data_IF_484857386899
#
_entry.id   IF_484857386899
#
_cell.length_a   1.000
_cell.length_b   1.000
_cell.length_c   1.000
_cell.angle_alpha   90.00
_cell.angle_beta   90.00
_cell.angle_gamma   90.00
#
_symmetry.space_group_name_H-M   'P 1'
#
loop_
_entity.id
_entity.type
_entity.pdbx_description
1 polymer ?
#
# COMPACT_ATOMS: atom_id res chain seq x y z
N UNK A 1 11.91 -14.94 -17.81
CA UNK A 1 12.69 -14.11 -16.94
C UNK A 1 12.74 -14.54 -15.91
N UNK A 2 14.00 -14.17 -15.51
CA UNK A 2 14.19 -14.22 -13.78
C UNK A 2 13.53 -13.53 -12.96
N UNK A 3 12.63 -13.25 -11.97
CA UNK A 3 11.79 -12.61 -11.17
C UNK A 3 12.05 -12.81 -10.39
N UNK A 4 12.61 -11.93 -8.95
CA UNK A 4 12.35 -12.46 -7.38
C UNK A 4 11.28 -11.20 -7.08
N UNK A 5 10.13 -12.04 -6.21
CA UNK A 5 8.93 -11.91 -5.55
C UNK A 5 9.70 -11.41 -4.46
N UNK A 6 9.83 -9.97 -3.97
CA UNK A 6 10.03 -9.06 -2.66
C UNK A 6 9.35 -9.33 -1.83
N UNK A 7 8.99 -9.88 -0.41
CA UNK A 7 7.78 -9.58 0.28
C UNK A 7 8.17 -9.77 1.53
N UNK A 8 7.50 -10.15 2.95
CA UNK A 8 7.76 -9.40 4.18
C UNK A 8 8.00 -8.60 5.11
N UNK A 9 9.23 -9.06 5.69
CA UNK A 9 9.77 -7.85 6.29
C UNK A 9 9.59 -7.22 7.37
N UNK A 10 9.12 -5.99 7.76
CA UNK A 10 9.61 -5.87 9.45
C UNK A 10 8.31 -4.84 9.57
N UNK A 11 7.73 -4.56 8.56
CA UNK A 11 6.11 -4.18 8.72
C UNK A 11 4.69 -4.19 9.01
N UNK A 12 4.02 -3.83 10.44
CA UNK A 12 2.97 -4.06 10.53
C UNK A 12 1.94 -5.20 9.59
N UNK A 13 2.41 -4.81 8.05
CA UNK A 13 1.70 -5.68 7.20
C UNK A 13 2.39 -6.57 6.78
N UNK A 14 3.29 -7.05 7.48
CA UNK A 14 4.21 -8.49 7.03
C UNK A 14 3.45 -9.31 6.34
N UNK A 15 2.22 -9.68 7.19
CA UNK A 15 1.25 -11.50 6.75
C UNK A 15 0.71 -10.92 5.31
N UNK A 16 0.23 -10.09 4.96
CA UNK A 16 -0.22 -8.93 3.76
C UNK A 16 0.99 -9.68 2.89
N UNK A 17 2.08 -8.99 3.16
CA UNK A 17 3.50 -9.12 2.09
C UNK A 17 3.47 -10.47 1.46
N UNK A 18 3.67 -11.35 2.85
CA UNK A 18 3.74 -12.42 2.59
C UNK A 18 2.79 -13.87 1.66
N UNK A 19 1.81 -13.11 1.89
CA UNK A 19 0.58 -13.50 0.89
C UNK A 19 0.00 -13.54 -0.81
N UNK A 20 -0.22 -11.83 -0.27
CA UNK A 20 0.36 -11.31 -1.21
C UNK A 20 1.56 -11.55 -2.74
N UNK A 21 2.54 -11.64 -2.21
CA UNK A 21 4.40 -12.22 -2.38
C UNK A 21 4.17 -14.17 -3.25
N UNK A 22 3.63 -14.57 -2.17
CA UNK A 22 2.82 -16.45 -2.62
C UNK A 22 2.13 -16.25 -3.88
N UNK A 23 0.96 -15.00 -3.99
CA UNK A 23 0.29 -15.72 -5.04
C UNK A 23 0.69 -14.56 -6.69
N UNK A 24 1.33 -13.70 -6.08
CA UNK A 24 2.47 -12.98 -7.33
C UNK A 24 3.57 -14.34 -7.67
N UNK A 25 4.11 -15.00 -6.63
CA UNK A 25 5.01 -15.67 -7.13
C UNK A 25 4.06 -16.66 -8.02
N UNK A 26 3.46 -17.88 -7.64
CA UNK A 26 2.45 -18.60 -8.25
C UNK A 26 2.01 -17.98 -9.55
N UNK A 27 1.63 -16.70 -10.02
CA UNK A 27 0.88 -16.17 -11.20
C UNK A 27 2.16 -16.04 -12.14
N UNK A 28 3.53 -15.30 -11.44
CA UNK A 28 4.35 -15.82 -12.39
C UNK A 28 5.42 -16.97 -13.09
N UNK A 29 5.07 -17.89 -12.31
CA UNK A 29 5.70 -19.39 -12.47
C UNK A 29 4.14 -20.03 -13.70
N UNK A 30 3.02 -19.16 -13.06
CA UNK A 30 2.37 -19.89 -14.56
C UNK A 30 2.41 -19.23 -15.68
N UNK A 31 2.81 -17.82 -15.75
CA UNK A 31 3.14 -17.00 -16.96
C UNK A 31 4.29 -17.58 -17.90
N UNK A 32 5.35 -18.59 -16.84
CA UNK A 32 6.63 -19.34 -17.39
C UNK A 32 7.92 -18.19 -17.30
N UNK A 33 7.72 -17.58 -16.45
CA UNK A 33 8.85 -16.90 -15.73
C UNK A 33 9.76 -17.76 -14.29
N UNK A 34 11.03 -17.45 -14.51
CA UNK A 34 11.97 -18.09 -13.55
C UNK A 34 11.92 -17.53 -12.00
N UNK A 35 10.82 -17.43 -11.44
CA UNK A 35 10.48 -16.77 -10.26
C UNK A 35 10.54 -17.55 -9.12
N UNK A 36 11.57 -16.76 -7.65
CA UNK A 36 11.66 -16.96 -6.29
C UNK A 36 11.05 -15.80 -5.72
N UNK A 37 10.53 -16.79 -4.63
CA UNK A 37 9.98 -15.43 -3.27
C UNK A 37 10.64 -15.68 -2.57
N UNK A 38 11.26 -14.49 -1.83
CA UNK A 38 12.27 -13.85 -0.88
C UNK A 38 11.45 -12.85 0.08
N UNK A 39 11.64 -13.26 1.54
CA UNK A 39 11.52 -12.28 2.78
C UNK A 39 12.52 -11.37 2.27
N UNK A 40 12.48 -10.13 2.55
CA UNK A 40 13.13 -9.05 2.64
C UNK A 40 14.52 -9.21 3.45
N UNK A 41 13.73 -9.46 4.73
CA UNK A 41 14.44 -9.32 6.24
C UNK A 41 15.14 -10.87 6.64
N UNK A 42 14.64 -11.39 6.36
CA UNK A 42 15.06 -12.82 6.83
C UNK A 42 16.05 -13.48 5.70
N UNK A 43 15.63 -12.91 4.40
CA UNK A 43 16.12 -13.51 3.48
C UNK A 43 16.90 -15.08 3.06
N UNK A 44 18.11 -15.79 2.61
CA UNK A 44 17.72 -17.27 1.78
C UNK A 44 19.27 -17.13 2.47
N UNK A 45 19.77 -18.27 3.47
CA UNK A 45 21.10 -18.72 3.90
C UNK A 45 21.31 -20.38 2.49
N UNK A 46 20.59 -20.71 1.94
CA UNK A 46 20.78 -21.80 1.25
C UNK A 46 22.07 -21.04 -0.18
N UNK A 47 22.64 -22.12 -0.78
CA UNK A 47 23.20 -21.97 -1.79
C UNK A 47 22.43 -21.02 -3.17
N UNK A 48 22.92 -20.38 -3.74
CA UNK A 48 22.03 -19.20 -4.56
C UNK A 48 22.83 -20.21 -6.25
N UNK A 49 23.48 -21.12 -6.17
CA UNK A 49 24.15 -21.18 -7.61
C UNK A 49 23.23 -21.72 -8.59
N UNK A 50 22.40 -20.97 -9.77
CA UNK A 50 21.47 -21.67 -10.38
C UNK A 50 20.02 -21.78 -9.62
N UNK A 51 19.97 -20.79 -8.76
CA UNK A 51 19.03 -20.71 -7.60
C UNK A 51 17.35 -20.52 -8.82
N UNK A 52 17.55 -19.82 -9.41
CA UNK A 52 16.41 -19.64 -10.40
C UNK A 52 15.84 -20.97 -11.22
N UNK A 53 16.75 -21.93 -10.98
CA UNK A 53 16.18 -23.08 -12.01
C UNK A 53 15.82 -24.47 -10.91
N UNK A 54 16.05 -24.05 -9.90
CA UNK A 54 15.86 -24.97 -8.70
C UNK A 54 14.33 -25.43 -8.94
N UNK A 55 14.38 -26.61 -7.98
CA UNK A 55 12.75 -26.54 -7.79
C UNK A 55 12.61 -26.67 -6.54
N UNK A 56 12.26 -25.67 -5.75
CA UNK A 56 11.90 -25.17 -4.30
C UNK A 56 10.46 -24.82 -4.45
N UNK A 57 9.75 -25.47 -3.71
CA UNK A 57 8.13 -24.58 -3.14
C UNK A 57 8.91 -23.40 -1.86
N UNK A 58 8.71 -22.39 -2.38
CA UNK A 58 9.43 -20.78 -1.64
C UNK A 58 7.56 -20.34 -0.87
N UNK A 59 6.47 -20.99 -1.36
CA UNK A 59 5.74 -20.91 -0.50
C UNK A 59 4.90 -21.85 0.24
N UNK A 60 5.86 -22.66 1.15
CA UNK A 60 5.59 -23.82 1.93
C UNK A 60 5.40 -23.07 3.54
N UNK A 61 6.23 -21.96 3.83
CA UNK A 61 6.27 -21.13 4.72
C UNK A 61 5.02 -20.06 4.98
N UNK A 62 4.62 -19.69 3.72
CA UNK A 62 3.39 -18.71 4.01
C UNK A 62 2.24 -19.40 4.58
N UNK A 63 1.95 -18.67 5.84
CA UNK A 63 0.50 -19.04 6.11
C UNK A 63 -0.22 -17.63 5.64
N UNK A 64 -1.83 -17.98 6.01
CA UNK A 64 -2.55 -17.10 5.84
C UNK A 64 -2.28 -15.90 6.47
N UNK A 65 -3.03 -14.67 6.19
CA UNK A 65 -2.93 -13.73 7.46
C UNK A 65 -3.83 -13.57 8.11
N UNK A 66 -3.20 -13.08 9.51
CA UNK A 66 -3.93 -13.37 10.84
C UNK A 66 -4.86 -12.62 11.44
N UNK A 67 -5.55 -12.36 11.82
CA UNK A 67 -6.34 -11.54 12.67
C UNK A 67 -5.97 -10.04 13.27
N UNK A 68 -4.69 -10.00 13.44
CA UNK A 68 -3.78 -8.89 14.26
C UNK A 68 -2.59 -8.90 13.69
N UNK A 69 -2.08 -7.93 13.64
CA UNK A 69 -0.96 -7.75 13.39
C UNK A 69 0.37 -8.15 13.77
N UNK A 70 1.17 -8.47 12.81
CA UNK A 70 2.52 -10.07 13.12
C UNK A 70 3.23 -8.80 14.91
N UNK A 71 3.35 -9.69 15.65
CA UNK A 71 5.17 -9.46 16.13
C UNK A 71 5.92 -9.19 15.61
N UNK A 72 6.29 -8.10 15.28
CA UNK A 72 7.50 -7.36 14.56
C UNK A 72 8.59 -7.95 15.49
N UNK A 73 8.89 -7.74 16.80
CA UNK A 73 9.64 -7.78 17.71
C UNK A 73 10.14 -9.84 17.65
N UNK A 74 9.52 -10.40 17.98
CA UNK A 74 9.83 -12.03 17.26
C UNK A 74 10.40 -11.95 16.04
N UNK A 75 9.89 -11.53 14.83
CA UNK A 75 10.19 -11.38 14.30
C UNK A 75 12.00 -11.17 13.67
N UNK A 76 12.27 -10.19 14.38
CA UNK A 76 13.42 -9.47 14.34
C UNK A 76 14.00 -10.64 15.24
N UNK A 77 14.23 -11.05 16.38
CA UNK A 77 14.27 -12.29 17.20
C UNK A 77 15.36 -13.07 15.97
N UNK A 78 14.38 -13.49 15.39
CA UNK A 78 15.06 -14.55 14.32
C UNK A 78 16.33 -14.32 13.52
N UNK A 79 16.59 -13.01 13.70
CA UNK A 79 17.46 -12.08 13.24
C UNK A 79 18.38 -11.47 14.02
N UNK A 80 19.58 -12.06 14.70
CA UNK A 80 20.10 -11.15 15.71
C UNK A 80 21.22 -10.21 15.06
N UNK A 81 21.55 -10.49 13.89
CA UNK A 81 22.09 -9.06 13.26
C UNK A 81 21.43 -8.29 12.47
N UNK A 82 20.42 -8.10 12.56
CA UNK A 82 19.23 -7.25 11.44
C UNK A 82 18.87 -6.07 12.05
N UNK A 83 19.71 -5.59 12.97
CA UNK A 83 19.24 -4.27 13.65
C UNK A 83 20.18 -3.23 12.69
N UNK A 84 21.83 -4.28 12.05
CA UNK A 84 22.67 -3.36 11.31
C UNK A 84 22.38 -2.92 9.67
N UNK A 85 21.89 -4.26 9.22
CA UNK A 85 21.41 -4.35 8.12
C UNK A 85 20.02 -4.84 7.73
N UNK A 86 18.81 -4.37 6.99
CA UNK A 86 17.80 -4.70 6.63
C UNK A 86 17.39 -5.91 5.56
N UNK A 87 18.34 -6.27 4.91
CA UNK A 87 18.53 -7.02 3.67
C UNK A 87 19.03 -7.90 4.23
N UNK A 88 18.16 -8.93 4.59
CA UNK A 88 18.48 -10.44 5.29
C UNK A 88 19.75 -11.13 4.05
N UNK A 89 20.13 -12.18 4.35
CA UNK A 89 21.20 -12.93 3.29
C UNK A 89 20.85 -13.20 2.44
N UNK A 90 21.70 -12.67 0.94
CA UNK A 90 21.37 -13.08 -0.03
C UNK A 90 20.63 -12.03 -0.63
N UNK A 91 19.29 -11.21 -0.54
CA UNK A 91 19.14 -10.72 -1.01
C UNK A 91 19.03 -10.38 -1.80
N UNK A 92 20.02 -8.78 -1.84
CA UNK A 92 20.85 -8.06 -2.79
C UNK A 92 21.08 -8.76 -3.88
N UNK A 93 21.89 -9.66 -3.37
CA UNK A 93 22.50 -10.74 -4.37
C UNK A 93 21.37 -11.34 -5.23
N UNK A 94 20.61 -11.80 -4.77
CA UNK A 94 19.91 -12.63 -5.86
C UNK A 94 18.88 -11.46 -6.75
N UNK A 95 18.62 -10.09 -6.11
CA UNK A 95 17.95 -8.91 -6.58
C UNK A 95 18.87 -8.17 -7.86
N UNK A 96 19.86 -8.17 -7.60
CA UNK A 96 20.97 -8.00 -8.74
C UNK A 96 20.99 -9.05 -9.73
N UNK A 97 20.95 -10.31 -9.76
CA UNK A 97 20.67 -11.14 -10.39
C UNK A 97 19.63 -11.25 -11.20
N UNK A 98 18.67 -10.77 -10.85
CA UNK A 98 16.94 -10.97 -11.41
C UNK A 98 17.01 -10.21 -13.08
N UNK A 99 16.27 -10.14 -13.85
CA UNK A 99 15.73 -9.43 -14.87
C UNK A 99 15.15 -8.17 -13.89
N UNK A 100 14.75 -8.44 -13.53
CA UNK A 100 13.36 -7.61 -12.71
C UNK A 100 12.85 -8.24 -10.96
N UNK A 101 12.48 -7.27 -10.14
CA UNK A 101 12.26 -7.48 -8.50
C UNK A 101 10.77 -7.03 -8.86
N UNK A 102 9.95 -8.08 -8.78
CA UNK A 102 8.61 -7.57 -8.41
C UNK A 102 8.18 -7.28 -6.65
N UNK A 103 8.12 -6.18 -6.43
CA UNK A 103 7.84 -5.52 -5.16
C UNK A 103 6.29 -5.94 -4.60
N UNK A 104 6.34 -7.17 -3.85
CA UNK A 104 4.78 -7.52 -3.05
C UNK A 104 4.95 -7.22 -1.27
N UNK A 105 5.71 -5.86 -1.33
CA UNK A 105 5.76 -5.31 0.25
C UNK A 105 4.83 -4.87 -0.17
N UNK A 106 4.29 -4.25 1.58
CA UNK A 106 2.96 -3.47 1.99
C UNK A 106 3.89 -2.74 3.10
N UNK A 107 3.24 -1.86 3.35
CA UNK A 107 3.94 -0.48 4.76
C UNK A 107 5.34 0.00 4.67
N UNK A 108 5.44 0.22 5.59
CA UNK A 108 6.61 0.79 6.32
C UNK A 108 7.83 -0.23 5.86
N UNK A 109 8.87 0.55 4.91
CA UNK A 109 10.21 0.46 3.91
C UNK A 109 9.86 -0.52 3.30
N UNK A 110 8.74 -1.12 2.29
CA UNK A 110 8.35 -1.37 1.30
C UNK A 110 7.35 -0.12 0.13
N UNK A 111 7.05 0.77 0.81
CA UNK A 111 6.26 1.83 0.67
C UNK A 111 6.65 3.27 0.65
N UNK A 112 8.18 3.86 1.27
CA UNK A 112 8.36 4.75 1.62
C UNK A 112 9.82 5.36 0.88
N UNK A 113 10.16 4.16 0.02
CA UNK A 113 10.80 4.62 -0.81
C UNK A 113 12.74 4.23 -0.78
N UNK A 114 12.71 3.65 0.51
CA UNK A 114 13.85 3.29 1.26
C UNK A 114 14.51 1.84 0.05
N UNK A 115 13.85 1.48 0.04
CA UNK A 115 14.36 -0.36 -0.80
C UNK A 115 14.28 0.47 -2.64
N UNK A 116 13.47 1.07 -2.45
CA UNK A 116 13.65 1.88 -4.18
C UNK A 116 15.05 2.03 -4.47
N UNK A 117 15.27 3.30 -3.13
CA UNK A 117 16.87 3.83 -3.41
C UNK A 117 17.88 3.36 -3.20
N UNK A 118 18.01 2.25 -2.60
CA UNK A 118 18.72 1.03 -2.94
C UNK A 118 18.79 0.87 -4.45
N UNK A 119 17.61 0.13 -4.58
CA UNK A 119 17.44 -0.90 -6.06
C UNK A 119 18.16 0.07 -7.03
N UNK A 120 17.63 1.53 -7.18
CA UNK A 120 18.21 2.64 -8.05
C UNK A 120 19.94 2.90 -8.13
N UNK A 121 20.30 2.96 -7.20
CA UNK A 121 21.88 3.05 -6.75
C UNK A 121 22.39 1.64 -6.99
N UNK A 122 21.87 0.49 -6.74
CA UNK A 122 22.71 -0.81 -7.21
C UNK A 122 22.02 -0.91 -8.95
N UNK A 123 21.52 -0.65 -9.38
CA UNK A 123 20.94 -0.17 -10.87
C UNK A 123 19.74 -1.66 -11.28
N UNK A 124 19.02 -1.94 -10.21
CA UNK A 124 17.70 -3.13 -9.86
C UNK A 124 16.73 -2.82 -10.39
N UNK A 125 15.88 -3.21 -11.91
CA UNK A 125 15.08 -2.65 -12.48
C UNK A 125 13.90 -3.49 -11.11
N UNK A 126 12.86 -2.79 -10.70
CA UNK A 126 11.60 -2.86 -10.00
C UNK A 126 10.20 -2.46 -9.96
N UNK A 127 9.02 -3.21 -10.00
CA UNK A 127 7.87 -3.17 -9.95
C UNK A 127 7.14 -2.00 -9.42
N UNK A 128 6.73 -0.81 -9.56
CA UNK A 128 5.85 -0.26 -8.72
C UNK A 128 6.77 1.34 -8.86
N UNK A 129 7.00 2.73 -7.91
CA UNK A 129 7.05 3.77 -8.06
C UNK A 129 8.18 3.72 -7.55
N UNK A 130 8.90 4.90 -8.38
CA UNK A 130 10.12 5.03 -7.73
C UNK A 130 10.98 6.15 -6.32
N UNK A 131 11.89 5.77 -5.69
CA UNK A 131 11.89 6.39 -4.41
C UNK A 131 11.41 7.60 -4.08
N UNK A 132 11.96 8.50 -4.49
CA UNK A 132 11.14 9.99 -3.85
C UNK A 132 9.58 9.95 -4.01
N UNK A 133 9.06 9.35 -5.00
CA UNK A 133 7.61 9.49 -5.03
C UNK A 133 6.91 8.69 -4.23
N UNK A 134 7.32 7.29 -4.12
CA UNK A 134 7.41 6.58 -3.11
C UNK A 134 7.21 6.93 -1.49
N UNK A 135 8.21 8.21 -0.99
CA UNK A 135 8.27 8.49 0.15
C UNK A 135 7.60 9.27 -0.26
N UNK A 136 7.21 10.50 -0.57
CA UNK A 136 5.84 11.38 -1.35
C UNK A 136 4.73 10.78 -0.83
N UNK A 137 4.04 9.76 -1.30
CA UNK A 137 2.58 9.51 -1.78
C UNK A 137 2.83 8.17 0.28
N UNK A 138 3.78 7.99 0.70
CA UNK A 138 3.43 7.58 2.45
C UNK A 138 3.08 8.45 3.11
N UNK A 139 3.92 9.78 2.77
CA UNK A 139 3.22 10.76 3.40
C UNK A 139 2.23 12.06 3.51
N UNK A 140 1.18 11.38 3.96
CA UNK A 140 -0.28 11.64 3.46
C UNK A 140 -0.40 13.23 3.66
N UNK A 141 0.20 14.03 4.70
CA UNK A 141 0.22 15.67 4.60
C UNK A 141 0.73 16.21 2.96
N UNK A 142 2.10 15.75 2.38
CA UNK A 142 2.72 15.72 1.32
C UNK A 142 1.91 15.09 0.76
N UNK A 143 1.33 14.40 0.13
CA UNK A 143 0.54 13.93 -0.70
C UNK A 143 -0.79 14.64 -1.12
N UNK A 144 -1.23 14.96 0.01
CA UNK A 144 -2.66 15.71 -0.44
C UNK A 144 -2.18 17.10 -0.64
N UNK A 145 -1.07 17.96 0.20
CA UNK A 145 -0.83 19.12 -0.47
C UNK A 145 -0.23 18.83 -1.89
N UNK A 146 0.01 18.46 -2.49
CA UNK A 146 0.31 18.32 -4.05
C UNK A 146 -0.78 17.89 -4.59
N UNK A 147 -2.13 17.01 -4.19
CA UNK A 147 -2.83 16.95 -5.10
C UNK A 147 -3.94 18.07 -4.17
N UNK A 148 -4.02 18.78 -3.68
CA UNK A 148 -5.04 20.05 -3.38
C UNK A 148 -4.30 20.96 -4.49
N UNK A 149 -2.89 21.31 -4.49
CA UNK A 149 -1.68 22.07 -5.24
C UNK A 149 -2.83 21.87 -7.32
N UNK A 150 -2.69 20.71 -7.58
CA UNK A 150 -3.56 19.79 -8.49
C UNK A 150 -4.60 19.65 -9.07
N UNK A 151 -5.53 20.49 -8.10
CA UNK A 151 -7.43 20.52 -8.29
C UNK A 151 -7.80 18.81 -7.72
N UNK A 152 -7.15 18.05 -7.02
CA UNK A 152 -8.05 16.78 -6.16
C UNK A 152 -8.56 17.27 -4.97
N UNK A 153 -9.39 17.21 -4.73
CA UNK A 153 -9.99 17.23 -3.59
C UNK A 153 -9.40 16.65 -2.55
N UNK A 154 -9.10 17.17 -1.57
CA UNK A 154 -8.66 16.55 -0.23
C UNK A 154 -9.91 17.01 0.87
N UNK A 155 -10.21 16.53 2.28
CA UNK A 155 -10.12 16.95 3.19
C UNK A 155 -9.53 18.16 3.90
N UNK A 156 -10.13 19.17 4.35
CA UNK A 156 -9.62 20.11 4.88
C UNK A 156 -8.44 19.52 6.69
N UNK A 157 -7.53 20.30 6.34
CA UNK A 157 -6.84 19.53 7.84
C UNK A 157 -5.54 20.67 8.11
N UNK A 158 -5.16 19.89 9.29
CA UNK A 158 -3.82 20.80 10.18
C UNK A 158 -2.60 20.03 10.43
N UNK A 159 -1.66 20.42 9.67
CA UNK A 159 -0.57 19.37 10.10
C UNK A 159 0.12 20.29 11.85
N UNK A 160 0.71 19.08 12.17
CA UNK A 160 1.33 19.43 13.38
C UNK A 160 2.81 18.67 13.87
N UNK A 161 3.60 19.43 14.19
CA UNK A 161 4.71 18.38 14.35
C UNK A 161 4.83 18.42 15.92
N UNK A 162 5.65 17.36 16.35
CA UNK A 162 5.91 16.58 17.91
C UNK A 162 6.44 18.38 18.60
N UNK A 163 5.74 18.95 19.62
CA UNK A 163 5.87 19.81 20.42
C UNK A 163 5.11 21.20 19.68
N UNK A 164 4.12 21.63 18.64
CA UNK A 164 3.54 22.71 18.33
C UNK A 164 2.26 22.60 19.04
N UNK A 165 1.58 24.26 19.03
CA UNK A 165 0.49 24.11 19.39
C UNK A 165 -0.25 22.96 18.90
N UNK A 166 -1.54 22.06 19.47
CA UNK A 166 -1.99 21.64 19.63
C UNK A 166 -3.92 22.08 19.66
N UNK A 167 -4.34 22.78 19.52
CA UNK A 167 -5.57 24.22 19.76
C UNK A 167 -5.88 23.27 18.26
N UNK A 168 -7.28 22.25 18.69
CA UNK A 168 -8.62 21.88 17.62
C UNK A 168 -8.76 22.76 16.92
N UNK A 169 -8.00 23.26 15.51
CA UNK A 169 -8.73 24.65 14.83
C UNK A 169 -9.91 24.05 13.51
N UNK A 170 -9.95 22.48 13.49
CA UNK A 170 -11.10 21.92 12.38
C UNK A 170 -12.28 21.76 13.08
N UNK A 171 -12.17 21.96 14.32
CA UNK A 171 -13.60 21.35 15.36
C UNK A 171 -13.91 19.88 15.28
N UNK A 172 -14.97 19.67 16.42
CA UNK A 172 -15.49 18.19 16.20
C UNK A 172 -16.98 17.30 15.09
N UNK A 173 -16.80 16.51 15.06
CA UNK A 173 -15.91 15.36 14.69
C UNK A 173 -14.93 15.57 14.27
N UNK A 174 -13.81 15.48 14.28
CA UNK A 174 -12.24 15.46 13.51
C UNK A 174 -12.08 13.99 13.79
N UNK A 175 -10.46 13.54 12.81
CA UNK A 175 -9.62 12.70 12.17
C UNK A 175 -8.50 13.22 12.28
N UNK A 176 -7.73 12.43 13.75
CA UNK A 176 -6.20 12.40 14.24
C UNK A 176 -6.10 11.10 13.29
N UNK A 177 -4.45 11.40 13.00
CA UNK A 177 -3.74 10.03 11.76
C UNK A 177 -2.24 10.62 11.73
N UNK A 178 -1.17 9.42 11.62
CA UNK A 178 0.09 9.65 11.84
C UNK A 178 -0.05 10.58 10.65
N UNK A 179 0.70 11.14 9.99
CA UNK A 179 1.47 11.07 8.63
C UNK A 179 2.09 9.98 7.75
N UNK A 180 2.87 9.28 8.42
CA UNK A 180 3.12 7.77 7.92
C UNK A 180 2.48 6.95 8.43
N UNK A 181 2.54 5.33 7.85
CA UNK A 181 2.36 4.41 7.92
C UNK A 181 1.06 4.05 7.20
N UNK A 182 0.49 2.49 7.32
CA UNK A 182 -0.79 2.00 6.46
C UNK A 182 -1.48 1.62 7.51
N UNK A 183 -2.58 1.03 6.36
CA UNK A 183 -3.73 -0.19 7.53
C UNK A 183 -4.41 0.62 8.01
N UNK A 184 -4.71 1.72 8.33
CA UNK A 184 -5.26 2.48 9.59
C UNK A 184 -5.07 2.26 10.75
N UNK A 185 -3.90 1.98 10.89
CA UNK A 185 -2.98 2.30 12.20
C UNK A 185 -2.45 3.58 12.93
N UNK A 186 -2.64 4.16 13.87
CA UNK A 186 -2.81 5.53 13.97
C UNK A 186 -3.82 6.34 13.52
N UNK A 187 -4.78 5.90 13.10
CA UNK A 187 -6.37 6.69 12.79
C UNK A 187 -7.19 7.20 13.66
N UNK A 188 -7.52 8.00 14.25
CA UNK A 188 -8.05 7.98 15.06
C UNK A 188 -9.75 9.02 15.24
N UNK A 189 -10.73 8.81 15.27
CA UNK A 189 -12.05 9.66 15.03
C UNK A 189 -12.23 9.95 16.38
N UNK A 190 -12.32 11.66 16.63
CA UNK A 190 -12.08 12.22 17.67
C UNK A 190 -13.44 13.02 17.28
N UNK A 191 -14.54 13.18 18.37
CA UNK A 191 -15.64 13.48 18.61
C UNK A 191 -15.68 14.85 19.63
N UNK A 192 -15.13 14.75 20.69
CA UNK A 192 -14.78 15.54 21.50
C UNK A 192 -13.26 15.92 21.96
N UNK A 193 -12.56 17.07 22.55
CA UNK A 193 -11.62 17.47 22.91
C UNK A 193 -10.72 16.78 23.58
N UNK A 194 -11.22 15.66 24.98
CA UNK A 194 -11.03 14.28 25.57
C UNK A 194 -10.57 13.36 24.45
N UNK A 195 -11.23 13.02 23.58
CA UNK A 195 -10.66 11.99 22.75
C UNK A 195 -9.77 12.22 21.70
N UNK A 196 -9.35 13.88 21.23
CA UNK A 196 -8.26 14.55 20.55
C UNK A 196 -7.32 14.72 21.27
N UNK A 197 -7.36 14.98 22.12
CA UNK A 197 -6.09 15.19 23.19
C UNK A 197 -6.14 13.45 23.11
N UNK A 198 -6.20 12.71 23.60
CA UNK A 198 -5.83 11.11 23.53
C UNK A 198 -5.54 10.22 22.45
N UNK A 199 -6.08 10.86 20.71
CA UNK A 199 -5.79 10.30 19.99
C UNK A 199 -4.60 11.26 18.96
N UNK A 200 -4.22 12.86 19.37
CA UNK A 200 -3.00 13.30 19.46
C UNK A 200 -1.68 12.64 20.09
N UNK A 201 -1.18 11.78 20.80
CA UNK A 201 -0.48 11.56 22.07
C UNK A 201 -0.72 10.03 21.47
N UNK A 202 -1.34 9.30 20.88
CA UNK A 202 -1.62 7.94 20.36
C UNK A 202 -0.92 7.88 18.55
N UNK A 203 -1.04 8.73 18.21
CA UNK A 203 -0.71 9.09 16.99
C UNK A 203 0.77 9.50 16.90
N UNK A 204 1.46 10.80 17.57
CA UNK A 204 2.35 11.15 18.13
C UNK A 204 3.49 10.00 18.29
N UNK A 205 2.94 8.76 19.39
CA UNK A 205 3.79 7.76 19.47
C UNK A 205 4.14 7.22 18.12
N UNK A 206 3.47 7.36 17.03
CA UNK A 206 3.78 6.51 16.00
C UNK A 206 4.32 6.78 15.28
N UNK A 207 4.60 8.74 15.02
CA UNK A 207 4.95 9.23 13.39
C UNK A 207 5.53 10.90 15.00
N UNK A 208 6.57 11.59 14.12
CA UNK A 208 6.81 13.12 14.53
C UNK A 208 5.70 14.23 13.91
N UNK A 209 4.96 13.54 12.86
CA UNK A 209 4.09 14.48 12.16
C UNK A 209 3.22 13.59 12.48
N UNK A 210 1.72 14.61 12.60
CA UNK A 210 0.15 14.12 12.51
C UNK A 210 -0.03 15.19 11.74
N UNK A 211 -1.44 14.36 11.16
CA UNK A 211 -2.74 15.22 10.27
C UNK A 211 -3.66 14.64 11.23
N UNK A 212 -4.23 16.42 11.22
CA UNK A 212 -5.99 16.55 11.83
C UNK A 212 -6.51 17.30 10.51
N UNK A 213 -7.60 16.13 10.51
CA UNK A 213 -8.39 16.60 9.10
C UNK A 213 -9.79 16.71 9.76
N UNK A 214 -10.64 17.26 9.10
CA UNK A 214 -11.86 17.10 9.08
C UNK A 214 -12.51 16.26 8.81
N UNK A 215 -13.80 15.45 9.76
CA UNK A 215 -14.58 14.52 9.61
C UNK A 215 -15.24 13.95 8.03
N UNK A 216 -15.32 13.33 7.26
CA UNK A 216 -15.96 13.26 6.40
C UNK A 216 -16.98 11.82 6.35
N UNK A 217 -18.56 12.14 6.78
CA UNK A 217 -19.02 10.66 6.63
C UNK A 217 -19.75 10.93 5.15
N UNK A 218 -19.63 9.41 4.87
CA UNK A 218 -20.04 9.07 3.49
C UNK A 218 -19.74 7.85 2.86
N UNK A 219 -19.72 7.58 1.92
CA UNK A 219 -19.35 6.14 0.81
C UNK A 219 -18.11 6.28 1.07
N UNK A 220 -17.22 5.32 1.09
CA UNK A 220 -15.81 4.38 0.70
C UNK A 220 -15.65 4.20 -0.48
N UNK A 221 -14.61 4.32 -1.46
CA UNK A 221 -14.34 4.03 -2.72
C UNK A 221 -12.80 3.85 -2.83
N UNK A 222 -12.20 2.90 -3.96
CA UNK A 222 -10.79 3.15 -4.25
C UNK A 222 -10.86 2.65 -5.63
N UNK A 223 -10.14 3.24 -6.22
CA UNK A 223 -9.38 3.62 -7.70
C UNK A 223 -8.16 3.10 -7.63
N UNK A 224 -7.45 1.95 -8.69
CA UNK A 224 -6.18 1.42 -9.30
C UNK A 224 -6.14 2.16 -10.29
N UNK A 225 -4.86 3.17 -10.43
CA UNK A 225 -4.20 3.81 -11.74
C UNK A 225 -3.10 2.53 -12.07
N UNK A 226 -3.59 2.20 -13.28
CA UNK A 226 -2.54 1.68 -14.09
C UNK A 226 -1.92 2.44 -15.59
N UNK A 227 -0.58 2.67 -15.33
CA UNK A 227 -0.01 3.72 -16.46
C UNK A 227 -0.69 4.74 -16.97
N UNK A 228 -1.31 5.30 -15.78
CA UNK A 228 -2.10 6.23 -16.18
C UNK A 228 -3.66 6.89 -16.20
N UNK A 229 -3.71 5.55 -16.30
CA UNK A 229 -5.48 5.16 -16.67
C UNK A 229 -6.14 4.39 -15.58
N UNK A 230 -6.92 5.06 -15.08
CA UNK A 230 -8.00 4.62 -13.86
C UNK A 230 -9.25 2.82 -14.84
N UNK A 231 -8.77 2.44 -13.44
CA UNK A 231 -9.61 0.99 -13.69
C UNK A 231 -11.08 1.42 -13.11
N UNK A 232 -12.12 0.29 -13.05
CA UNK A 232 -13.18 -0.15 -12.50
C UNK A 232 -13.68 0.61 -11.33
N UNK A 233 -13.70 1.54 -10.48
CA UNK A 233 -14.17 1.96 -9.51
C UNK A 233 -14.58 0.82 -8.29
N UNK A 234 -14.33 0.60 -7.46
CA UNK A 234 -14.78 -0.14 -6.22
C UNK A 234 -15.22 0.62 -4.92
N UNK A 235 -16.58 0.43 -4.55
CA UNK A 235 -17.42 0.47 -2.96
C UNK A 235 -16.80 -0.75 -2.32
N UNK A 236 -16.60 0.32 -0.75
CA UNK A 236 -16.08 -0.52 0.13
C UNK A 236 -17.26 -0.17 1.48
N UNK A 237 -18.30 -1.08 1.69
CA UNK A 237 -19.26 -0.60 2.45
C UNK A 237 -18.73 -1.66 4.14
N UNK A 238 -18.39 -1.06 5.11
CA UNK A 238 -17.87 -1.71 6.12
C UNK A 238 -19.07 -2.29 7.23
N UNK A 239 -18.94 -3.31 7.10
CA UNK A 239 -20.25 -4.16 7.86
C UNK A 239 -20.71 -3.47 9.56
N UNK A 240 -19.66 -3.37 10.43
CA UNK A 240 -19.36 -2.50 11.28
C UNK A 240 -18.14 -1.38 11.37
N UNK A 241 -18.86 -0.36 12.17
CA UNK A 241 -17.81 0.84 12.15
C UNK A 241 -17.04 1.67 10.89
N UNK A 242 -15.86 1.70 11.58
CA UNK A 242 -14.60 2.00 10.26
C UNK A 242 -13.98 0.72 9.65
N UNK A 243 -13.77 0.94 8.47
CA UNK A 243 -12.45 0.29 7.53
C UNK A 243 -11.46 -0.05 8.08
N UNK A 244 -11.25 -0.50 9.31
CA UNK A 244 -9.93 -0.57 9.93
C UNK A 244 -9.07 -1.69 9.72
N UNK A 245 -7.92 -2.10 10.07
CA UNK A 245 -7.02 -3.33 9.86
C UNK A 245 -7.73 -4.70 9.64
N UNK A 246 -9.16 -5.20 10.52
CA UNK A 246 -9.78 -6.33 10.17
C UNK A 246 -10.65 -6.26 9.26
N UNK A 247 -11.23 -4.78 9.00
CA UNK A 247 -12.21 -5.09 8.17
C UNK A 247 -11.76 -4.82 6.83
N UNK A 248 -10.45 -4.51 6.44
CA UNK A 248 -9.41 -4.76 4.99
C UNK A 248 -8.72 -6.04 5.00
N UNK A 249 -8.46 -6.85 5.63
CA UNK A 249 -8.35 -8.45 5.92
C UNK A 249 -8.64 -9.69 5.81
N UNK A 250 -9.80 -9.36 6.68
CA UNK A 250 -10.80 -10.28 7.18
C UNK A 250 -11.85 -10.78 6.12
N UNK A 251 -12.08 -11.19 5.45
CA UNK A 251 -13.13 -11.92 4.57
C UNK A 251 -14.67 -11.96 5.28
N UNK A 252 -15.36 -11.11 4.63
CA UNK A 252 -16.81 -11.42 4.91
C UNK A 252 -16.78 -9.84 5.79
N UNK A 253 -15.91 -9.27 6.31
CA UNK A 253 -15.95 -7.59 7.26
C UNK A 253 -16.41 -6.76 6.60
N UNK A 254 -16.35 -6.79 5.32
CA UNK A 254 -16.54 -5.39 3.94
C UNK A 254 -17.58 -6.14 3.15
N UNK A 255 -18.76 -5.57 2.21
CA UNK A 255 -19.11 -5.55 1.19
C UNK A 255 -18.38 -4.83 -0.04
N UNK A 256 -17.96 -5.16 -0.79
CA UNK A 256 -17.01 -4.55 -1.80
C UNK A 256 -17.93 -5.01 -3.46
N UNK A 257 -18.24 -4.05 -3.69
CA UNK A 257 -18.80 -4.03 -4.65
C UNK A 257 -18.08 -3.06 -6.28
N UNK A 258 -18.04 -4.24 -6.96
CA UNK A 258 -17.20 -3.36 -8.60
C UNK A 258 -17.83 -4.07 -9.49
N UNK A 259 -18.34 -3.08 -10.82
CA UNK A 259 -17.83 -2.18 -10.51
C UNK A 259 -18.97 -1.16 -9.66
N UNK A 260 -18.32 -0.04 -8.75
CA UNK A 260 -19.55 0.42 -8.08
C UNK A 260 -20.80 1.06 -8.42
N UNK A 261 -21.53 1.11 -7.27
CA UNK A 261 -23.12 1.72 -7.94
C UNK A 261 -23.00 3.28 -8.24
N UNK A 262 -22.26 3.86 -9.23
CA UNK A 262 -22.58 5.47 -9.11
C UNK A 262 -23.02 5.49 -10.43
N UNK A 263 -23.61 7.03 -10.29
CA UNK A 263 -23.84 7.52 -12.09
C UNK A 263 -22.94 8.00 -12.52
N UNK A 264 -23.16 7.87 -13.82
CA UNK A 264 -21.76 7.86 -15.09
C UNK A 264 -21.26 9.25 -14.63
N UNK A 265 -21.94 10.58 -14.23
CA UNK A 265 -20.91 11.63 -14.15
C UNK A 265 -19.96 11.17 -12.72
N UNK A 266 -20.55 10.83 -12.38
CA UNK A 266 -19.91 10.83 -10.66
C UNK A 266 -18.80 9.76 -11.05
N UNK A 267 -18.56 8.79 -11.70
CA UNK A 267 -18.05 7.79 -11.89
C UNK A 267 -17.03 8.46 -12.82
N UNK A 268 -17.18 9.31 -14.19
CA UNK A 268 -15.98 9.90 -15.06
C UNK A 268 -15.70 11.24 -13.93
N UNK A 269 -15.99 11.74 -12.72
CA UNK A 269 -15.25 12.45 -12.03
C UNK A 269 -14.11 12.09 -10.81
N UNK A 270 -14.82 11.32 -10.13
CA UNK A 270 -14.18 10.28 -9.54
C UNK A 270 -12.78 8.94 -10.21
N UNK A 271 -12.55 8.90 -11.26
CA UNK A 271 -11.75 8.26 -12.20
C UNK A 271 -10.73 9.48 -12.74
N UNK A 272 -11.18 10.58 -13.34
CA UNK A 272 -10.35 11.87 -13.31
C UNK A 272 -9.70 12.60 -12.59
N UNK A 273 -10.42 12.45 -10.95
CA UNK A 273 -9.21 12.64 -9.98
C UNK A 273 -8.33 11.94 -9.64
N UNK A 274 -8.92 10.49 -9.37
CA UNK A 274 -7.60 9.20 -9.40
C UNK A 274 -6.48 9.39 -10.68
N UNK A 275 -6.77 9.92 -11.84
CA UNK A 275 -5.95 9.70 -12.90
C UNK A 275 -5.10 11.24 -12.64
N UNK A 276 -5.63 12.39 -12.32
CA UNK A 276 -5.02 13.81 -11.80
C UNK A 276 -4.09 13.38 -10.93
N UNK A 277 -4.73 12.63 -9.45
CA UNK A 277 -3.78 12.17 -8.14
C UNK A 277 -2.73 11.91 -8.52
N UNK A 278 -2.64 10.35 -9.60
CA UNK A 278 -1.73 9.82 -10.03
C UNK A 278 -0.44 10.67 -10.69
N UNK A 279 -0.70 11.22 -11.84
CA UNK A 279 -0.04 12.32 -12.60
C UNK A 279 0.75 13.57 -11.29
N UNK A 280 -0.18 14.38 -10.60
CA UNK A 280 0.39 15.31 -10.10
C UNK A 280 1.35 14.64 -8.54
N UNK A 281 1.09 13.18 -8.15
CA UNK A 281 2.62 12.24 -7.32
C UNK A 281 3.34 11.84 -8.21
N UNK A 282 3.09 12.10 -9.74
CA UNK A 282 4.26 11.48 -10.34
C UNK A 282 4.53 9.92 -10.21
N UNK A 283 3.38 9.24 -9.60
CA UNK A 283 3.18 7.84 -9.62
C UNK A 283 3.84 7.18 -10.76
N UNK A 284 4.48 5.95 -10.57
CA UNK A 284 4.30 5.19 -11.97
C UNK A 284 4.64 4.00 -11.66
N UNK A 285 3.90 3.01 -13.28
CA UNK A 285 3.27 1.93 -13.31
C UNK A 285 1.85 1.83 -12.47
N UNK A 286 1.55 1.75 -11.21
CA UNK A 286 0.39 1.19 -10.50
C UNK A 286 0.37 2.04 -9.21
N UNK A 287 -0.82 2.68 -8.93
CA UNK A 287 -1.16 3.27 -7.32
C UNK A 287 -2.92 2.70 -6.84
N UNK A 288 -3.02 2.35 -6.16
CA UNK A 288 -4.21 3.11 -5.45
C UNK A 288 -4.30 4.42 -4.86
N UNK A 289 -5.57 4.74 -5.54
CA UNK A 289 -6.02 6.12 -4.83
C UNK A 289 -7.75 5.89 -3.85
N UNK A 290 -7.49 5.98 -2.96
CA UNK A 290 -8.99 6.35 -2.02
C UNK A 290 -9.75 7.38 -1.42
N UNK A 291 -10.88 6.91 -1.87
CA UNK A 291 -11.93 8.04 -1.53
C UNK A 291 -13.16 8.15 -1.01
N UNK A 292 -13.26 9.07 -0.29
CA UNK A 292 -14.88 9.17 0.37
C UNK A 292 -15.76 10.49 -0.39
N UNK A 293 -16.60 9.83 -0.42
CA UNK A 293 -17.90 10.59 -1.35
C UNK A 293 -18.84 11.05 0.27
N UNK A 294 -18.90 12.22 0.43
CA UNK A 294 -20.01 12.93 1.28
C UNK A 294 -21.31 12.33 0.75
N UNK A 295 -22.88 12.93 2.12
CA UNK A 295 -23.79 12.60 1.24
C UNK A 295 -24.63 13.57 0.53
N UNK A 296 -23.26 14.97 0.57
CA UNK A 296 -23.65 15.58 -1.20
C UNK A 296 -22.81 15.35 -2.10
N UNK A 297 -22.96 14.22 -2.68
CA UNK A 297 -22.08 13.57 -3.46
C UNK A 297 -20.72 14.51 -3.89
N UNK A 298 -19.99 15.22 -2.94
CA UNK A 298 -18.40 15.85 -2.89
C UNK A 298 -17.27 14.98 -2.98
N UNK A 299 -16.46 14.40 -3.39
CA UNK A 299 -15.65 13.76 -3.44
C UNK A 299 -13.95 14.52 -3.05
N UNK A 300 -13.50 13.33 -1.88
CA UNK A 300 -12.43 13.85 -1.14
C UNK A 300 -11.00 12.98 -1.20
N UNK A 301 -10.42 12.94 -1.60
CA UNK A 301 -9.08 12.21 -1.92
C UNK A 301 -8.17 12.07 -0.64
N UNK A 302 -8.18 10.56 0.59
CA UNK A 302 -7.58 10.08 1.33
C UNK A 302 -5.94 9.98 0.92
N UNK A 303 -5.92 8.92 -0.06
CA UNK A 303 -4.51 8.57 0.31
C UNK A 303 -3.88 7.95 -0.93
N UNK A 304 -2.71 7.56 -1.51
CA UNK A 304 -2.71 7.04 -2.70
C UNK A 304 -1.52 6.19 -2.07
N UNK A 305 -1.82 4.84 -2.29
CA UNK A 305 -1.16 3.32 -2.16
C UNK A 305 -0.17 2.70 -3.01
N UNK A 306 1.30 3.14 -3.56
CA UNK A 306 1.84 2.83 -4.14
C UNK A 306 2.35 1.17 -4.49
N UNK A 307 1.96 0.43 -3.49
CA UNK A 307 2.07 -1.10 -3.46
C UNK A 307 1.29 -1.41 -3.16
N UNK A 308 -0.26 -1.34 -3.46
CA UNK A 308 -1.50 -2.12 -3.33
C UNK A 308 -1.63 -3.72 -2.87
N UNK A 309 -2.23 -4.42 -1.75
CA UNK A 309 -2.41 -5.57 -1.52
C UNK A 309 -2.86 -6.27 -2.89
N UNK A 310 -2.32 -7.24 -2.94
CA UNK A 310 -2.31 -8.64 -4.18
C UNK A 310 -2.56 -9.96 -3.35
N UNK A 311 -4.02 -10.00 -2.33
CA UNK A 311 -4.48 -11.38 -1.58
C UNK A 311 -5.49 -11.23 -2.81
N UNK A 312 -6.03 -12.51 -2.39
CA UNK A 312 -7.42 -13.23 -2.96
C UNK A 312 -8.29 -11.85 -2.50
N UNK A 313 -8.20 -11.35 -1.24
CA UNK A 313 -9.47 -10.23 -1.34
C UNK A 313 -8.85 -9.14 -1.71
N UNK A 314 -8.04 -8.80 -1.98
CA UNK A 314 -7.47 -7.51 -2.21
C UNK A 314 -8.55 -6.96 -3.69
N UNK A 315 -8.62 -5.08 -3.50
CA UNK A 315 -9.48 -4.66 -4.18
C UNK A 315 -8.73 -4.41 -5.58
N UNK A 316 -7.28 -4.48 -6.12
CA UNK A 316 -6.72 -4.05 -7.42
C UNK A 316 -7.28 -4.91 -7.89
N UNK A 317 -7.11 -6.62 -7.67
CA UNK A 317 -7.55 -7.67 -8.26
C UNK A 317 -8.98 -7.66 -9.03
N UNK A 318 -9.69 -7.44 -7.85
CA UNK A 318 -11.49 -7.09 -8.07
C UNK A 318 -11.29 -6.13 -8.76
N UNK A 319 -10.90 -5.23 -9.40
CA UNK A 319 -11.09 -4.08 -10.29
C UNK A 319 -10.56 -4.75 -11.87
N UNK A 320 -9.42 -5.21 -11.70
CA UNK A 320 -8.97 -6.00 -12.78
C UNK A 320 -10.13 -6.94 -13.37
N UNK A 321 -10.30 -7.87 -12.17
CA UNK A 321 -11.44 -8.80 -12.97
C UNK A 321 -12.65 -8.45 -13.27
N UNK A 322 -13.12 -7.10 -12.71
CA UNK A 322 -14.53 -6.42 -13.28
C UNK A 322 -14.10 -5.93 -14.97
N UNK A 323 -12.54 -5.81 -15.16
CA UNK A 323 -12.46 -5.56 -16.59
C UNK A 323 -12.08 -7.00 -17.39
N UNK A 324 -12.26 -7.88 -16.93
CA UNK A 324 -12.36 -9.50 -17.77
C UNK A 324 -10.93 -10.00 -17.39
N UNK A 325 -9.99 -8.93 -16.84
CA UNK A 325 -8.49 -9.43 -16.53
C UNK A 325 -8.28 -10.15 -15.35
N UNK A 326 -7.68 -11.58 -15.66
CA UNK A 326 -7.47 -12.43 -14.44
C UNK A 326 -6.22 -11.94 -13.86
N UNK A 327 -6.46 -12.63 -12.78
CA UNK A 327 -4.63 -12.11 -11.55
C UNK A 327 -3.35 -12.68 -12.35
N UNK A 328 -3.79 -13.79 -13.14
CA UNK A 328 -1.99 -14.01 -13.76
C UNK A 328 -2.07 -12.81 -15.33
N UNK A 329 -2.57 -12.09 -15.55
CA UNK A 329 -2.42 -11.25 -16.58
C UNK A 329 -2.51 -9.89 -15.67
N UNK A 330 -3.38 -9.27 -14.88
CA UNK A 330 -3.00 -8.42 -13.88
C UNK A 330 -1.31 -8.29 -13.45
N UNK A 331 -0.70 -9.46 -13.08
CA UNK A 331 0.60 -9.34 -12.33
C UNK A 331 1.75 -9.82 -13.76
N UNK A 332 1.14 -9.94 -14.79
CA UNK A 332 2.24 -9.69 -15.86
C UNK A 332 1.81 -8.00 -16.48
N UNK A 333 1.36 -7.47 -16.48
CA UNK A 333 0.92 -5.93 -16.76
C UNK A 333 1.36 -5.21 -16.04
N UNK A 334 1.42 -5.69 -14.31
CA UNK A 334 2.10 -4.67 -13.86
C UNK A 334 3.84 -5.50 -14.03
N UNK A 335 4.22 -6.32 -14.05
CA UNK A 335 5.63 -6.92 -14.64
C UNK A 335 6.14 -5.89 -15.83
N UNK A 336 5.56 -6.20 -17.01
CA UNK A 336 5.94 -5.42 -17.99
C UNK A 336 5.50 -3.87 -17.69
N UNK A 337 5.16 -3.21 -17.38
CA UNK A 337 5.19 -1.67 -16.87
C UNK A 337 6.46 -1.32 -16.17
N UNK A 338 7.02 -2.22 -15.85
CA UNK A 338 8.12 -1.62 -14.31
C UNK A 338 9.44 -2.24 -15.92
N UNK A 339 9.28 -2.81 -16.79
CA UNK A 339 10.18 -2.78 -18.05
C UNK A 339 10.62 -2.06 -18.73
N UNK A 340 9.34 -1.39 -18.63
CA UNK A 340 9.37 -0.35 -20.04
C UNK A 340 9.64 1.02 -19.68
N UNK A 341 9.83 1.26 -18.29
CA UNK A 341 9.44 2.75 -17.51
C UNK A 341 11.00 3.41 -17.53
#
# INVERSE_FOLDING_TARGET
MKVVVLAGGISTERDVSLVSGSNIYRALKANGHKAILLDVYLGYEGDTDGIFDKEIDWTESVSAVSASAPDIASVKALRPDGDRNFFGPNVLKLCAEADVVFMGLHGENGENGKIQAVFDLMGIKYTGTGAARSAICMNKQIAKEIMAYNGVPVPKGVHLHRGDDTVNTIGYPCIVKACSGGSSVGVYLCNNEEEYIQGLKEAFNLDNEVLVEEYISGREFSVCVMDGRAMPIIEIAPLNGFYDYKNKYQAGSAVETCPAKLDENKTKEMMSYAERGYRALRIECYARLDFLMNDEGKLFCLEANTLPGMTPTSLVPQEAAAMGINFNDLVEKMLRSAINK
#
